data_IF_106421085253
#
_entry.id   IF_106421085253
#
_cell.length_a   1.000
_cell.length_b   1.000
_cell.length_c   1.000
_cell.angle_alpha   90.00
_cell.angle_beta   90.00
_cell.angle_gamma   90.00
#
_symmetry.space_group_name_H-M   'P 1'
#
loop_
_entity.id
_entity.type
_entity.pdbx_description
1 polymer ?
#
# COMPACT_ATOMS: atom_id res chain seq x y z
N UNK A 1 19.17 9.63 -3.84
CA UNK A 1 18.89 8.80 -2.03
C UNK A 1 17.52 10.23 -1.92
N UNK A 2 16.66 9.94 -2.40
CA UNK A 2 15.42 10.98 -2.28
C UNK A 2 14.63 10.27 -1.13
N UNK A 3 14.63 10.21 0.21
CA UNK A 3 13.74 10.13 1.03
C UNK A 3 12.88 11.18 1.18
N UNK A 4 13.12 11.52 0.14
CA UNK A 4 11.87 13.69 0.36
C UNK A 4 10.34 13.34 0.20
N UNK A 5 10.23 12.14 -0.71
CA UNK A 5 9.05 12.22 -1.59
C UNK A 5 8.32 10.68 -0.08
N UNK A 6 8.60 10.51 0.50
CA UNK A 6 7.70 9.94 1.68
C UNK A 6 7.51 10.93 2.80
N UNK A 7 8.50 11.75 2.67
CA UNK A 7 8.53 12.63 3.93
C UNK A 7 8.04 13.86 3.85
N UNK A 8 7.72 14.17 2.25
CA UNK A 8 7.17 15.26 1.77
C UNK A 8 5.65 15.23 2.00
N UNK A 9 5.29 13.99 2.03
CA UNK A 9 4.17 13.92 2.25
C UNK A 9 3.01 14.53 3.75
N UNK A 10 4.19 13.99 4.54
CA UNK A 10 3.44 14.54 6.68
C UNK A 10 4.39 15.92 7.08
N UNK A 11 5.39 16.36 5.80
CA UNK A 11 5.76 17.85 6.67
C UNK A 11 5.31 18.96 5.59
N UNK A 12 4.50 18.90 4.67
CA UNK A 12 4.13 20.25 3.51
C UNK A 12 2.93 20.42 4.31
N UNK A 13 2.35 20.57 5.59
CA UNK A 13 1.40 21.38 5.33
C UNK A 13 1.69 23.04 6.35
N UNK A 14 2.99 23.36 6.10
CA UNK A 14 3.61 24.24 6.96
C UNK A 14 3.47 25.34 5.72
N UNK A 15 4.04 25.03 4.12
CA UNK A 15 4.68 26.18 3.26
C UNK A 15 4.19 26.09 2.43
N UNK A 16 3.75 26.72 0.87
CA UNK A 16 2.73 26.88 0.21
C UNK A 16 3.68 26.61 -1.14
N UNK A 17 3.97 24.72 -1.10
CA UNK A 17 4.59 24.42 -2.10
C UNK A 17 3.19 23.39 -3.47
N UNK A 18 3.50 23.42 -4.51
CA UNK A 18 2.29 22.55 -5.46
C UNK A 18 1.84 21.93 -4.51
N UNK A 19 0.51 21.61 -4.30
CA UNK A 19 -0.01 20.58 -3.57
C UNK A 19 0.47 19.02 -4.50
N UNK A 20 0.97 17.96 -4.34
CA UNK A 20 0.78 16.97 -5.17
C UNK A 20 -0.14 16.42 -5.02
N UNK A 21 -1.03 16.11 -6.67
CA UNK A 21 -2.02 15.69 -6.32
C UNK A 21 -2.98 16.38 -7.43
N UNK A 22 -2.70 18.23 -6.95
CA UNK A 22 -3.97 19.08 -8.03
C UNK A 22 -3.70 19.36 -9.14
N UNK A 23 -2.06 18.87 -9.54
CA UNK A 23 -2.12 18.94 -11.12
C UNK A 23 -2.70 17.18 -11.89
N UNK A 24 -2.98 16.33 -11.27
CA UNK A 24 -3.83 15.11 -12.11
C UNK A 24 -5.16 15.26 -11.90
N UNK A 25 -5.51 16.76 -11.48
CA UNK A 25 -6.98 16.76 -11.50
C UNK A 25 -7.04 18.08 -12.37
N UNK A 26 -5.96 18.73 -13.46
CA UNK A 26 -5.80 19.63 -13.94
C UNK A 26 -5.96 20.79 -14.03
N UNK A 27 -5.49 21.36 -12.33
CA UNK A 27 -5.20 22.45 -12.19
C UNK A 27 -4.05 23.16 -12.35
N UNK A 28 -3.77 24.50 -12.77
CA UNK A 28 -2.58 25.45 -12.98
C UNK A 28 -2.60 26.05 -11.30
N UNK A 29 -1.54 26.12 -11.11
CA UNK A 29 -0.77 26.78 -9.51
C UNK A 29 -1.98 28.16 -8.90
N UNK A 30 -2.64 28.69 -9.45
CA UNK A 30 -3.53 29.14 -9.36
C UNK A 30 -4.93 28.62 -8.76
N UNK A 31 -5.47 28.86 -7.86
CA UNK A 31 -7.27 28.20 -7.41
C UNK A 31 -7.71 29.26 -8.40
N UNK A 32 -9.32 28.30 -9.09
CA UNK A 32 -9.94 28.37 -9.43
C UNK A 32 -10.89 29.88 -9.09
N UNK A 33 -11.33 30.74 -9.85
CA UNK A 33 -12.29 32.01 -9.18
C UNK A 33 -13.22 31.55 -8.40
N UNK A 34 -13.28 32.02 -6.87
CA UNK A 34 -14.34 31.53 -6.23
C UNK A 34 -13.79 30.12 -4.78
N UNK A 35 -12.31 29.72 -5.45
CA UNK A 35 -12.16 28.46 -4.33
C UNK A 35 -11.17 29.78 -3.62
N UNK A 36 -10.97 28.94 -2.35
CA UNK A 36 -9.67 29.73 -0.98
C UNK A 36 -8.81 28.59 -1.20
N UNK A 37 -7.77 29.07 -0.21
CA UNK A 37 -6.98 28.50 0.55
C UNK A 37 -7.53 27.14 1.34
N UNK A 38 -8.06 27.60 1.98
CA UNK A 38 -8.90 26.45 3.00
C UNK A 38 -9.58 25.73 2.32
N UNK A 39 -10.66 25.70 1.03
CA UNK A 39 -10.71 25.03 -0.24
C UNK A 39 -9.50 23.34 -0.77
N UNK A 40 -8.85 24.54 -1.18
CA UNK A 40 -7.72 23.68 -1.13
C UNK A 40 -7.01 22.64 -0.17
N UNK A 41 -6.74 23.07 1.36
CA UNK A 41 -6.62 22.11 2.31
C UNK A 41 -7.43 21.42 2.63
N UNK A 42 -8.73 21.46 2.16
CA UNK A 42 -9.68 20.34 2.57
C UNK A 42 -9.79 19.68 1.31
N UNK A 43 -9.67 19.84 0.25
CA UNK A 43 -9.44 18.99 -1.06
C UNK A 43 -8.54 17.91 -0.89
N UNK A 44 -6.77 18.90 -0.05
CA UNK A 44 -6.29 17.50 0.14
C UNK A 44 -5.83 16.69 0.74
N UNK A 45 -6.70 16.70 1.97
CA UNK A 45 -6.91 15.96 3.24
C UNK A 45 -7.47 15.05 2.60
N UNK A 46 -8.75 15.15 2.22
CA UNK A 46 -10.00 14.97 1.87
C UNK A 46 -8.89 13.58 0.49
N UNK A 47 -8.02 13.78 0.16
CA UNK A 47 -7.67 13.25 -0.85
C UNK A 47 -6.72 12.18 -0.67
N UNK A 48 -5.87 12.79 0.83
CA UNK A 48 -4.94 12.16 1.73
C UNK A 48 -6.22 11.03 1.72
N UNK A 49 -6.81 11.06 2.57
CA UNK A 49 -7.51 10.18 3.47
C UNK A 49 -7.99 9.18 2.81
N UNK A 50 -8.32 9.04 1.17
CA UNK A 50 -8.53 8.31 0.20
C UNK A 50 -8.08 7.02 0.21
N UNK A 51 -6.95 7.34 0.78
CA UNK A 51 -5.59 5.66 0.89
C UNK A 51 -5.52 5.59 2.39
N UNK A 52 -5.64 4.72 2.82
CA UNK A 52 -5.51 4.42 4.52
C UNK A 52 -3.36 4.11 4.67
N UNK A 53 -3.21 4.60 6.01
CA UNK A 53 -2.04 4.81 6.03
C UNK A 53 -1.11 3.77 5.33
N UNK A 54 -1.28 2.54 5.59
CA UNK A 54 -0.76 0.95 5.13
C UNK A 54 -0.59 1.13 4.03
N UNK A 55 -1.56 1.65 3.33
CA UNK A 55 -1.58 1.37 1.69
C UNK A 55 -0.28 2.12 1.10
N UNK A 56 -0.34 3.63 1.77
CA UNK A 56 0.61 4.63 1.57
C UNK A 56 2.14 4.23 1.78
N UNK A 57 2.40 3.13 2.76
CA UNK A 57 3.50 2.53 3.08
C UNK A 57 3.90 1.67 2.20
N UNK A 58 2.85 0.83 1.97
CA UNK A 58 3.02 -0.16 0.72
C UNK A 58 3.34 0.48 -0.79
N UNK A 59 2.49 1.52 -1.10
CA UNK A 59 2.73 1.89 -2.12
C UNK A 59 4.25 2.84 -2.40
N UNK A 60 4.85 3.18 -1.40
CA UNK A 60 6.13 4.25 -1.24
C UNK A 60 7.18 3.22 -1.26
N UNK A 61 6.89 2.11 -0.31
CA UNK A 61 8.09 0.75 -1.09
C UNK A 61 8.18 0.34 -2.39
N UNK A 62 6.85 0.21 -2.58
CA UNK A 62 6.84 -0.34 -3.76
C UNK A 62 7.65 0.43 -4.96
N UNK A 63 7.16 1.86 -4.45
CA UNK A 63 7.51 2.69 -5.91
C UNK A 63 9.12 2.91 -5.78
N UNK A 64 9.67 3.26 -4.52
CA UNK A 64 11.25 3.25 -3.83
C UNK A 64 11.67 1.67 -4.74
N UNK A 65 11.12 1.03 -5.01
CA UNK A 65 11.62 -0.24 -5.67
C UNK A 65 11.94 -0.35 -7.12
N UNK A 66 11.19 0.23 -7.66
CA UNK A 66 11.03 0.36 -8.86
C UNK A 66 12.25 1.29 -9.36
N UNK A 67 12.04 2.36 -8.14
CA UNK A 67 13.15 3.85 -8.40
C UNK A 67 14.61 3.65 -8.63
N UNK A 68 14.92 2.66 -7.28
CA UNK A 68 16.50 1.86 -7.74
C UNK A 68 16.54 1.11 -8.68
N UNK A 69 15.49 0.24 -8.78
CA UNK A 69 15.67 -0.71 -10.23
C UNK A 69 16.21 0.69 -11.82
N UNK A 70 15.72 1.57 -11.61
CA UNK A 70 15.53 2.19 -13.10
C UNK A 70 16.79 2.97 -12.49
N UNK A 71 17.69 3.52 -11.26
CA UNK A 71 18.88 4.17 -11.01
C UNK A 71 19.96 2.74 -11.66
N UNK A 72 19.97 2.18 -10.99
CA UNK A 72 21.06 0.99 -11.46
C UNK A 72 21.36 0.51 -12.64
N UNK A 73 20.12 0.77 -13.71
CA UNK A 73 20.05 1.01 -15.19
C UNK A 73 20.35 2.14 -15.99
N UNK A 74 20.66 3.53 -15.09
CA UNK A 74 20.58 4.80 -16.00
C UNK A 74 19.31 5.05 -16.16
N UNK A 75 18.05 4.35 -16.09
CA UNK A 75 16.83 4.94 -16.89
C UNK A 75 15.72 6.13 -15.82
N UNK A 76 15.44 6.41 -16.26
CA UNK A 76 14.61 7.82 -15.85
C UNK A 76 13.19 6.79 -15.18
N UNK A 77 12.69 6.90 -13.93
CA UNK A 77 11.42 6.53 -13.51
C UNK A 77 10.77 7.32 -13.78
N UNK A 78 10.63 8.77 -13.80
CA UNK A 78 9.86 9.45 -13.49
C UNK A 78 9.78 10.54 -14.68
N UNK A 79 8.83 10.80 -15.97
CA UNK A 79 7.73 9.90 -16.21
C UNK A 79 8.47 8.02 -17.24
N UNK A 80 7.60 7.70 -16.52
CA UNK A 80 8.49 5.99 -16.41
C UNK A 80 7.73 5.41 -18.53
N UNK A 81 8.64 5.41 -19.11
CA UNK A 81 7.98 5.19 -20.82
C UNK A 81 7.37 3.54 -20.34
N UNK A 82 6.23 3.13 -21.48
CA UNK A 82 5.61 1.86 -21.11
C UNK A 82 6.36 0.18 -20.97
N UNK A 83 7.52 0.82 -21.61
CA UNK A 83 9.11 -0.56 -22.17
C UNK A 83 9.15 -0.54 -20.79
N UNK A 84 10.01 0.56 -20.15
CA UNK A 84 10.32 0.46 -18.77
C UNK A 84 9.74 -0.33 -17.65
N UNK A 85 8.48 -0.58 -17.92
CA UNK A 85 7.68 -0.68 -16.61
C UNK A 85 7.81 -2.08 -17.49
N UNK A 86 6.79 -2.54 -18.52
CA UNK A 86 7.01 -3.72 -18.79
C UNK A 86 8.54 -4.68 -18.36
N UNK A 87 10.09 -3.55 -19.16
CA UNK A 87 11.24 -4.62 -18.83
C UNK A 87 11.47 -4.69 -17.38
N UNK A 88 11.30 -3.85 -15.93
CA UNK A 88 11.01 -4.00 -14.58
C UNK A 88 10.03 -5.31 -14.30
N UNK A 89 8.78 -5.80 -14.44
CA UNK A 89 7.93 -6.26 -14.71
C UNK A 89 8.46 -8.11 -15.16
N UNK A 90 8.78 -8.00 -16.04
CA UNK A 90 9.01 -9.01 -16.56
C UNK A 90 10.50 -9.70 -15.51
N UNK A 91 11.78 -8.78 -15.30
CA UNK A 91 12.82 -9.12 -14.39
C UNK A 91 12.00 -9.24 -12.97
N UNK A 92 11.02 -8.36 -12.38
CA UNK A 92 10.56 -9.09 -11.09
C UNK A 92 9.95 -10.42 -10.79
N UNK A 93 9.27 -10.46 -12.26
CA UNK A 93 8.55 -11.86 -12.33
C UNK A 93 9.95 -13.21 -12.48
N UNK A 94 10.84 -12.78 -13.48
CA UNK A 94 12.13 -13.62 -13.28
C UNK A 94 12.30 -14.45 -11.55
N UNK A 95 12.58 -12.88 -10.70
CA UNK A 95 13.04 -13.14 -9.30
C UNK A 95 11.95 -13.99 -8.95
N UNK A 96 10.86 -14.33 -8.90
CA UNK A 96 9.57 -15.35 -8.37
C UNK A 96 9.02 -14.83 -7.33
N UNK A 97 9.00 -13.41 -8.23
CA UNK A 97 7.99 -12.74 -6.87
C UNK A 97 6.35 -13.11 -7.64
N UNK A 98 5.56 -13.16 -6.33
CA UNK A 98 4.38 -13.58 -6.71
C UNK A 98 3.42 -12.50 -7.20
N UNK A 99 2.69 -13.08 -8.16
CA UNK A 99 1.43 -11.97 -9.19
C UNK A 99 0.93 -10.81 -8.64
N UNK A 100 0.45 -11.26 -7.21
CA UNK A 100 -0.28 -10.47 -6.39
C UNK A 100 0.83 -9.08 -5.75
N UNK A 101 2.03 -9.38 -5.94
CA UNK A 101 3.08 -8.50 -5.49
C UNK A 101 3.78 -7.41 -6.76
N UNK A 102 3.67 -8.17 -7.95
CA UNK A 102 3.58 -7.59 -9.26
C UNK A 102 2.63 -6.66 -9.56
N UNK A 103 1.46 -6.94 -8.93
CA UNK A 103 -0.01 -6.23 -9.30
C UNK A 103 -0.20 -5.07 -8.67
N UNK A 104 0.82 -4.91 -6.77
CA UNK A 104 -0.03 -4.28 -6.21
C UNK A 104 2.01 -2.70 -6.66
N UNK A 105 2.95 -3.52 -7.19
CA UNK A 105 3.85 -2.67 -7.95
C UNK A 105 3.01 -1.83 -9.27
N UNK A 106 2.60 -2.29 -9.78
CA UNK A 106 1.76 -1.44 -10.74
C UNK A 106 0.89 -0.60 -10.07
N UNK A 107 0.38 -0.61 -9.41
CA UNK A 107 -0.60 0.06 -8.79
C UNK A 107 0.07 1.10 -7.90
N UNK A 108 1.41 1.28 -7.82
CA UNK A 108 2.22 2.02 -6.84
C UNK A 108 2.65 2.78 -7.93
N UNK A 109 3.74 2.14 -8.86
CA UNK A 109 3.24 3.12 -10.30
C UNK A 109 2.20 4.12 -10.62
N UNK A 110 1.28 3.65 -11.13
CA UNK A 110 0.12 4.20 -11.43
C UNK A 110 0.20 5.39 -10.50
N UNK A 111 0.09 5.36 -9.63
CA UNK A 111 -0.51 6.08 -8.52
C UNK A 111 0.64 7.49 -8.25
N UNK A 112 2.08 6.91 -7.94
CA UNK A 112 3.02 8.00 -8.70
C UNK A 112 2.73 8.65 -9.51
N UNK A 113 2.69 8.12 -11.04
CA UNK A 113 2.66 9.05 -12.07
C UNK A 113 1.35 9.92 -12.03
N UNK A 114 -0.05 9.75 -11.58
CA UNK A 114 -0.88 9.97 -11.23
C UNK A 114 -0.82 11.46 -10.32
N UNK A 115 0.13 11.30 -9.34
CA UNK A 115 0.63 12.44 -8.23
C UNK A 115 1.41 13.18 -9.01
N UNK A 116 2.08 13.05 -9.70
CA UNK A 116 2.96 13.99 -10.56
C UNK A 116 1.88 14.75 -12.04
N UNK A 117 1.01 13.57 -11.96
CA UNK A 117 0.18 14.64 -12.88
C UNK A 117 0.73 14.26 -14.31
N UNK A 118 1.01 13.05 -14.46
CA UNK A 118 2.14 11.85 -15.51
C UNK A 118 1.28 11.16 -15.85
N UNK A 119 1.51 10.58 -17.23
CA UNK A 119 1.04 9.93 -18.25
C UNK A 119 1.18 8.20 -17.69
N UNK A 120 -0.34 7.76 -17.11
CA UNK A 120 -0.22 6.70 -16.35
C UNK A 120 0.29 5.45 -17.06
N UNK A 121 1.61 4.59 -17.12
CA UNK A 121 2.35 3.78 -17.83
C UNK A 121 1.85 2.47 -18.28
N UNK A 122 0.86 2.25 -16.84
CA UNK A 122 0.27 0.95 -17.14
C UNK A 122 -1.10 0.91 -17.34
N UNK A 123 -2.04 2.03 -17.78
CA UNK A 123 -2.56 1.88 -18.62
C UNK A 123 -2.54 1.53 -20.12
N UNK A 124 -1.01 1.28 -20.28
CA UNK A 124 -0.61 1.33 -22.22
C UNK A 124 -1.20 -0.20 -21.90
N UNK A 125 -1.32 -0.66 -23.29
CA UNK A 125 -2.17 -1.92 -23.84
C UNK A 125 -0.69 -2.89 -23.67
N UNK A 126 0.68 -2.15 -23.96
CA UNK A 126 2.07 -3.32 -23.57
C UNK A 126 1.75 -4.03 -22.62
N UNK A 127 1.84 -3.09 -21.61
CA UNK A 127 2.39 -3.19 -20.05
C UNK A 127 0.98 -4.05 -19.96
N UNK A 128 -0.66 -4.10 -20.13
CA UNK A 128 -1.97 -4.46 -19.88
C UNK A 128 -1.11 -6.07 -20.19
N UNK A 129 -0.90 -6.22 -21.72
CA UNK A 129 -0.57 -7.48 -22.21
C UNK A 129 1.04 -8.45 -21.22
N UNK A 130 2.02 -7.29 -20.86
CA UNK A 130 2.48 -8.49 -20.10
C UNK A 130 1.92 -8.68 -18.80
N UNK A 131 1.65 -7.84 -17.84
CA UNK A 131 0.57 -8.36 -16.57
C UNK A 131 -0.07 -9.16 -17.11
N UNK A 132 -1.03 -9.79 -18.12
CA UNK A 132 -1.81 -10.67 -18.12
C UNK A 132 -0.54 -12.23 -18.84
N UNK A 133 0.37 -11.82 -19.45
CA UNK A 133 1.14 -12.76 -19.45
C UNK A 133 1.75 -13.59 -18.62
N UNK A 134 2.00 -12.78 -17.59
CA UNK A 134 2.85 -13.16 -16.57
C UNK A 134 1.83 -13.74 -15.16
N UNK A 135 0.22 -13.00 -15.12
CA UNK A 135 -0.54 -13.67 -14.39
C UNK A 135 -0.52 -15.53 -14.86
N UNK A 136 -0.32 -15.53 -15.95
CA UNK A 136 -1.06 -17.32 -16.72
C UNK A 136 0.17 -17.46 -16.33
N UNK A 137 1.42 -17.47 -16.43
CA UNK A 137 2.82 -18.35 -16.65
C UNK A 137 2.89 -18.26 -14.71
N UNK A 138 2.66 -17.37 -13.86
CA UNK A 138 2.63 -17.88 -12.12
C UNK A 138 1.72 -18.18 -11.77
N UNK A 139 0.63 -18.51 -12.49
CA UNK A 139 -0.85 -18.74 -11.39
C UNK A 139 -1.06 -17.20 -10.84
N UNK A 140 -2.18 -17.25 -10.08
CA UNK A 140 -2.86 -16.32 -9.18
C UNK A 140 -3.10 -17.17 -7.63
N UNK A 141 -2.67 -18.16 -7.64
CA UNK A 141 -2.87 -19.17 -6.06
C UNK A 141 -1.78 -18.88 -5.10
N UNK A 142 -2.19 -18.60 -4.06
CA UNK A 142 -1.32 -18.16 -2.81
C UNK A 142 -0.20 -19.31 -3.15
N UNK A 143 0.79 -18.77 -3.34
CA UNK A 143 1.99 -19.66 -2.45
C UNK A 143 1.72 -20.64 -1.55
N UNK A 144 1.57 -20.03 -0.20
CA UNK A 144 1.49 -20.31 1.03
C UNK A 144 -0.05 -20.01 1.51
N UNK A 145 -0.87 -20.92 1.76
CA UNK A 145 -2.01 -20.73 2.61
C UNK A 145 -1.76 -21.58 3.79
N UNK A 146 -1.81 -21.32 4.72
CA UNK A 146 -2.01 -21.44 6.48
C UNK A 146 -3.44 -22.23 6.37
N UNK A 147 -2.96 -23.52 6.96
CA UNK A 147 -4.13 -24.41 7.09
C UNK A 147 -5.28 -23.34 8.63
N UNK A 148 -6.42 -23.18 8.30
CA UNK A 148 -7.60 -22.42 9.19
C UNK A 148 -7.33 -23.13 10.67
N UNK A 149 -7.72 -22.63 11.86
CA UNK A 149 -7.59 -22.97 13.06
C UNK A 149 -8.61 -23.42 13.50
N UNK A 150 -8.66 -25.03 13.94
CA UNK A 150 -10.21 -25.39 14.65
C UNK A 150 -10.38 -25.17 15.93
N UNK A 151 -11.48 -25.04 16.26
CA UNK A 151 -12.11 -24.81 17.98
C UNK A 151 -10.67 -26.19 18.26
N UNK A 152 -9.85 -27.46 18.57
CA UNK A 152 -10.00 -27.72 18.89
C UNK A 152 -8.10 -27.26 18.85
N UNK A 153 -7.28 -26.84 17.67
CA UNK A 153 -6.65 -26.50 18.11
C UNK A 153 -6.43 -25.01 18.97
N UNK A 154 -7.41 -24.31 19.21
CA UNK A 154 -7.11 -23.28 19.68
C UNK A 154 -7.38 -23.71 21.19
N UNK A 155 -8.02 -24.82 21.66
CA UNK A 155 -8.30 -25.60 23.20
C UNK A 155 -6.94 -25.65 23.71
N UNK A 156 -6.07 -26.35 22.67
CA UNK A 156 -4.88 -26.86 22.68
C UNK A 156 -3.42 -25.62 23.13
N UNK A 157 -3.87 -24.64 22.13
CA UNK A 157 -3.19 -23.41 22.20
C UNK A 157 -3.45 -22.96 23.98
N UNK A 158 -4.82 -22.82 24.47
CA UNK A 158 -4.86 -22.06 25.75
C UNK A 158 -4.87 -23.22 26.75
N UNK A 159 -4.28 -24.12 26.49
CA UNK A 159 -4.14 -25.07 27.77
C UNK A 159 -2.56 -25.03 27.71
N UNK A 160 -1.45 -24.86 26.80
CA UNK A 160 -0.38 -24.53 26.97
C UNK A 160 -0.02 -23.07 28.00
N UNK A 161 -0.78 -22.34 27.50
CA UNK A 161 -0.40 -20.87 28.05
C UNK A 161 -1.05 -20.34 29.82
N UNK A 162 0.08 -20.36 30.58
CA UNK A 162 0.32 -19.78 31.59
C UNK A 162 -0.63 -18.69 32.03
N UNK A 163 -2.02 -19.42 32.39
CA UNK A 163 -2.92 -18.01 33.01
C UNK A 163 -2.54 -18.03 34.42
N UNK A 164 -1.73 -17.84 34.91
CA UNK A 164 -1.58 -17.06 36.27
C UNK A 164 -0.70 -15.97 36.20
N UNK A 165 -0.19 -15.75 35.01
CA UNK A 165 0.32 -14.74 34.85
C UNK A 165 -0.44 -13.62 34.14
N UNK A 166 0.17 -12.52 34.07
CA UNK A 166 -0.80 -10.70 33.39
C UNK A 166 -0.12 -11.57 32.10
N UNK A 167 0.92 -11.79 31.67
CA UNK A 167 1.48 -12.24 30.42
C UNK A 167 -0.15 -12.84 29.40
N UNK A 168 0.34 -14.07 30.38
CA UNK A 168 -0.33 -15.43 29.55
C UNK A 168 -2.21 -14.94 29.68
N UNK A 169 -2.78 -14.77 30.59
CA UNK A 169 -3.85 -14.24 30.34
C UNK A 169 -4.15 -13.06 29.63
N UNK A 170 -3.60 -12.16 29.05
CA UNK A 170 -3.16 -11.66 28.19
C UNK A 170 -3.51 -12.40 26.41
N UNK A 171 -2.28 -13.14 26.59
CA UNK A 171 -2.18 -13.65 25.26
C UNK A 171 -3.26 -14.86 25.58
N UNK A 172 -3.93 -15.18 26.12
CA UNK A 172 -5.26 -16.09 25.96
C UNK A 172 -6.18 -15.41 25.17
N UNK A 173 -6.58 -14.13 26.22
CA UNK A 173 -7.80 -13.04 25.75
C UNK A 173 -7.58 -12.59 23.75
N UNK A 174 -6.59 -12.47 23.73
CA UNK A 174 -6.26 -12.17 22.53
C UNK A 174 -6.58 -13.61 21.62
N UNK A 175 -6.28 -14.59 21.79
CA UNK A 175 -6.10 -15.88 21.02
C UNK A 175 -7.99 -15.79 21.06
N UNK A 176 -8.43 -15.79 21.89
CA UNK A 176 -9.77 -16.10 22.05
C UNK A 176 -11.14 -15.02 21.49
N UNK A 177 -10.56 -13.42 21.67
CA UNK A 177 -10.83 -12.74 20.50
C UNK A 177 -10.83 -12.20 19.31
N UNK A 178 -9.97 -12.91 18.59
CA UNK A 178 -9.19 -12.70 17.21
C UNK A 178 -9.89 -14.19 16.87
N UNK A 179 -10.40 -15.60 17.55
CA UNK A 179 -10.81 -16.23 16.84
C UNK A 179 -12.18 -16.27 16.81
N UNK A 180 -12.90 -15.57 18.36
CA UNK A 180 -14.28 -15.33 18.20
C UNK A 180 -14.81 -14.89 17.29
N UNK A 181 -13.96 -13.33 17.03
CA UNK A 181 -14.49 -12.03 16.05
C UNK A 181 -13.69 -11.83 15.35
N UNK A 182 -13.40 -13.02 14.57
CA UNK A 182 -12.17 -13.09 13.39
C UNK A 182 -11.34 -11.47 12.84
N UNK A 183 -11.47 -11.02 14.32
CA UNK A 183 -10.53 -9.73 13.81
C UNK A 183 -9.39 -9.63 13.29
N UNK A 184 -9.11 -8.81 12.26
CA UNK A 184 -7.30 -8.49 12.01
C UNK A 184 -6.78 -8.42 12.97
N UNK A 185 -5.01 -8.50 12.60
CA UNK A 185 -4.13 -8.50 13.40
C UNK A 185 -4.50 -7.30 14.46
N UNK A 186 -4.30 -6.12 13.31
CA UNK A 186 -4.39 -4.87 13.20
C UNK A 186 -5.36 -3.99 13.90
N UNK A 187 -7.30 -4.71 14.15
CA UNK A 187 -8.24 -4.39 14.49
C UNK A 187 -7.93 -4.90 15.60
N UNK A 188 -7.35 -6.45 16.46
CA UNK A 188 -7.14 -6.29 17.27
C UNK A 188 -6.27 -5.44 18.52
N UNK A 189 -5.51 -5.21 17.86
CA UNK A 189 -4.10 -4.25 18.51
C UNK A 189 -5.36 -3.26 18.52
N UNK A 190 -5.52 -2.30 18.01
CA UNK A 190 -6.66 -1.32 17.89
C UNK A 190 -7.97 -1.27 19.07
N UNK A 191 -8.12 -2.58 19.54
CA UNK A 191 -9.17 -3.05 20.60
C UNK A 191 -9.40 -2.10 21.91
N UNK A 192 -9.78 -0.60 22.22
CA UNK A 192 -9.86 -0.09 23.17
C UNK A 192 -11.28 -0.91 24.73
N UNK A 193 -10.42 -0.31 26.02
CA UNK A 193 -11.90 -0.94 26.89
C UNK A 193 -13.32 -1.07 26.55
N UNK A 194 -13.02 0.25 25.95
CA UNK A 194 -14.60 0.99 25.39
C UNK A 194 -15.28 0.18 24.11
N UNK A 195 -14.61 -0.54 23.77
CA UNK A 195 -15.14 -1.63 22.95
C UNK A 195 -15.71 -2.83 23.19
N UNK A 196 -15.27 -3.53 24.08
CA UNK A 196 -15.55 -4.62 25.38
C UNK A 196 -16.78 -4.31 26.20
N UNK A 197 -17.87 -4.45 25.31
CA UNK A 197 -18.83 -4.58 26.69
C UNK A 197 -19.20 -5.87 27.61
N UNK A 198 -19.31 -5.21 28.71
CA UNK A 198 -19.39 -7.02 29.45
C UNK A 198 -20.79 -7.09 29.52
#
# INVERSE_FOLDING_TARGET
MNLALVTAYDATLATAAPIPGLRSLGWSDLPPDGLTNQDLTRITHAIAAGRAASTRRTYAWQWGRFERWCTGRGIIAMPAPPVTVCAYLADFAAQGVAAATIECACAAIAAAHQTEGEVNPIAEQSVKAVRRGLRRSQGTAPRRQSRPLSTDDIRRMLASIDRATARGTRDAALILLGFASALRRSELAGLELADIEP
#
